data_IF_271223277239
#
_entry.id   IF_271223277239
#
_cell.length_a   1.000
_cell.length_b   1.000
_cell.length_c   1.000
_cell.angle_alpha   90.00
_cell.angle_beta   90.00
_cell.angle_gamma   90.00
#
_symmetry.space_group_name_H-M   'P 1'
#
loop_
_entity.id
_entity.type
_entity.pdbx_description
1 polymer ?
#
# COMPACT_ATOMS: atom_id res chain seq x y z
N UNK A 1 1.56 -25.97 36.24
CA UNK A 1 -0.26 -26.63 36.38
C UNK A 1 -0.83 -25.17 36.21
N UNK A 2 -1.89 -25.13 35.03
CA UNK A 2 -2.96 -26.11 34.75
C UNK A 2 -3.25 -25.53 33.59
N UNK A 3 -3.02 -25.88 31.89
CA UNK A 3 -3.85 -25.31 31.21
C UNK A 3 -5.13 -26.23 31.29
N UNK A 4 -6.16 -25.28 30.39
CA UNK A 4 -7.82 -25.63 30.47
C UNK A 4 -8.18 -24.46 29.83
N UNK A 5 -8.27 -25.08 28.16
CA UNK A 5 -8.76 -24.58 27.22
C UNK A 5 -10.49 -25.32 27.36
N UNK A 6 -11.29 -24.90 27.28
CA UNK A 6 -12.46 -25.16 26.64
C UNK A 6 -13.00 -24.01 26.21
N UNK A 7 -13.95 -24.61 24.89
CA UNK A 7 -15.11 -24.23 23.82
C UNK A 7 -14.59 -22.56 23.15
N UNK A 8 -13.88 -23.11 21.75
CA UNK A 8 -14.44 -22.29 20.27
C UNK A 8 -14.86 -21.38 20.64
N UNK A 9 -14.70 -19.71 20.43
CA UNK A 9 -15.27 -18.68 19.69
C UNK A 9 -13.41 -18.46 18.19
N UNK A 10 -13.94 -19.12 17.09
CA UNK A 10 -13.03 -18.35 16.18
C UNK A 10 -13.42 -17.10 15.75
N UNK A 11 -12.29 -16.21 16.76
CA UNK A 11 -12.15 -14.85 16.61
C UNK A 11 -10.69 -15.29 15.50
N UNK A 12 -11.44 -15.47 14.42
CA UNK A 12 -10.11 -14.47 12.87
C UNK A 12 -9.66 -13.17 13.39
N UNK A 13 -8.35 -12.97 14.09
CA UNK A 13 -7.44 -11.61 13.94
C UNK A 13 -7.52 -11.54 13.04
N UNK A 14 -7.97 -10.14 12.74
CA UNK A 14 -7.76 -9.64 11.51
C UNK A 14 -6.38 -9.71 11.49
N UNK A 15 -5.63 -9.65 10.11
CA UNK A 15 -4.54 -9.69 10.06
C UNK A 15 -5.47 -7.83 8.74
N UNK A 16 -4.73 -7.32 10.19
CA UNK A 16 -5.03 -5.63 9.15
C UNK A 16 -3.70 -5.17 8.75
N UNK A 17 -3.83 -5.41 7.57
CA UNK A 17 -2.53 -5.01 7.04
C UNK A 17 -2.71 -3.16 6.64
N UNK A 18 -2.56 -2.33 8.28
CA UNK A 18 -2.85 -1.44 8.67
C UNK A 18 -2.18 -1.13 9.60
N UNK A 19 -0.42 -0.65 9.45
CA UNK A 19 0.09 0.31 10.01
C UNK A 19 1.56 0.51 9.45
N UNK A 20 1.25 1.50 8.05
CA UNK A 20 3.11 2.03 7.69
C UNK A 20 4.08 1.49 7.67
N UNK A 21 4.08 0.25 8.27
CA UNK A 21 5.49 -0.32 7.39
C UNK A 21 5.51 -1.32 6.38
N UNK A 22 4.55 -1.58 5.64
CA UNK A 22 3.70 -1.71 3.98
C UNK A 22 4.59 -0.40 3.05
N UNK A 23 4.30 0.47 3.71
CA UNK A 23 4.70 1.65 2.65
C UNK A 23 5.95 2.27 3.14
N UNK A 24 7.00 2.35 3.86
CA UNK A 24 7.80 2.75 3.94
C UNK A 24 8.56 1.79 3.50
N UNK A 25 9.03 0.27 3.55
CA UNK A 25 9.38 -0.49 2.61
C UNK A 25 9.42 -0.18 1.26
N UNK A 26 8.27 -0.10 0.91
CA UNK A 26 7.93 -0.12 -0.32
C UNK A 26 8.21 1.34 -1.02
N UNK A 27 8.45 2.33 -0.32
CA UNK A 27 9.12 3.85 -0.74
C UNK A 27 10.69 3.18 -0.71
N UNK A 28 11.41 2.58 -0.15
CA UNK A 28 12.81 2.25 0.48
C UNK A 28 13.20 1.40 -0.98
N UNK A 29 12.04 0.31 -0.82
CA UNK A 29 12.22 -0.79 -2.68
C UNK A 29 12.60 0.03 -3.82
N UNK A 30 11.19 1.27 -4.01
CA UNK A 30 11.23 1.73 -4.86
C UNK A 30 12.71 2.83 -5.43
N UNK A 31 13.22 3.41 -4.55
CA UNK A 31 14.38 4.22 -4.07
C UNK A 31 15.52 3.34 -4.20
N UNK A 32 15.54 1.85 -3.91
CA UNK A 32 16.44 1.00 -4.18
C UNK A 32 16.63 0.51 -6.01
N UNK A 33 15.12 0.67 -6.15
CA UNK A 33 15.08 0.03 -7.50
C UNK A 33 15.62 1.38 -8.79
N UNK A 34 15.18 2.84 -8.38
CA UNK A 34 15.63 3.59 -9.36
C UNK A 34 16.93 4.16 -9.57
N UNK A 35 17.37 4.18 -8.13
CA UNK A 35 18.65 4.50 -7.80
C UNK A 35 19.45 5.88 -7.77
N UNK A 36 18.12 6.39 -7.88
CA UNK A 36 17.85 7.78 -7.82
C UNK A 36 16.78 8.81 -7.06
N UNK A 37 17.15 8.18 -5.84
CA UNK A 37 15.84 8.82 -4.70
C UNK A 37 16.78 9.64 -4.08
N UNK A 38 16.20 10.76 -3.44
CA UNK A 38 17.01 11.69 -2.59
C UNK A 38 16.30 11.16 -1.04
N UNK A 39 16.46 11.90 0.18
CA UNK A 39 15.89 11.27 1.28
C UNK A 39 14.45 12.16 1.36
N UNK A 40 14.26 13.78 0.71
CA UNK A 40 12.73 13.93 -0.05
C UNK A 40 12.22 13.31 -0.83
N UNK A 41 13.07 12.53 -1.93
CA UNK A 41 11.95 11.83 -2.57
C UNK A 41 11.49 10.74 -2.32
N UNK A 42 11.65 9.86 -1.01
CA UNK A 42 11.74 9.04 -0.31
C UNK A 42 11.01 9.10 0.68
N UNK A 43 10.48 10.80 1.31
CA UNK A 43 9.65 10.78 2.55
C UNK A 43 8.52 11.48 1.36
N UNK A 44 8.63 12.22 0.58
CA UNK A 44 7.48 12.11 -0.46
C UNK A 44 6.48 11.02 -0.85
N UNK A 45 7.29 10.01 -1.21
CA UNK A 45 6.64 9.17 -1.40
C UNK A 45 5.82 8.49 0.00
N UNK A 46 6.71 8.43 0.97
CA UNK A 46 5.52 7.72 2.41
C UNK A 46 4.50 8.69 2.25
N UNK A 47 4.93 10.06 2.05
CA UNK A 47 3.96 11.17 2.76
C UNK A 47 2.22 10.90 1.50
N UNK A 48 2.35 10.65 0.36
CA UNK A 48 1.57 10.18 -0.44
C UNK A 48 1.01 9.44 -0.45
N UNK A 49 1.57 8.15 0.53
CA UNK A 49 1.16 6.69 0.25
C UNK A 49 -0.23 6.63 1.60
N UNK A 50 0.68 7.60 2.95
CA UNK A 50 0.16 7.87 3.74
C UNK A 50 -1.16 8.76 3.60
N UNK A 51 -1.10 9.55 2.82
CA UNK A 51 -2.87 10.57 2.27
C UNK A 51 -3.35 10.25 1.43
N UNK A 52 -3.29 9.33 1.06
CA UNK A 52 -4.17 8.13 0.50
C UNK A 52 -4.38 7.23 1.08
N UNK A 53 -4.05 6.44 2.40
CA UNK A 53 -4.54 5.66 3.16
C UNK A 53 -5.45 6.42 4.19
N UNK A 54 -5.30 7.97 4.24
CA UNK A 54 -6.47 8.47 4.98
C UNK A 54 -7.62 9.07 4.61
N UNK A 55 -7.26 9.18 3.32
CA UNK A 55 -8.51 9.61 3.07
C UNK A 55 -9.60 8.68 2.01
N UNK A 56 -8.80 7.47 1.53
CA UNK A 56 -9.38 6.49 1.80
C UNK A 56 -10.15 5.61 3.21
N UNK A 57 -9.24 5.71 4.23
CA UNK A 57 -10.35 5.69 5.55
C UNK A 57 -11.12 6.18 5.72
N UNK A 58 -10.73 8.15 5.12
CA UNK A 58 -12.13 8.88 5.39
C UNK A 58 -13.29 8.52 4.45
N UNK A 59 -13.31 8.21 3.21
CA UNK A 59 -14.20 7.52 2.83
C UNK A 59 -15.07 6.38 2.86
N UNK A 60 -14.70 5.59 3.58
CA UNK A 60 -14.63 4.22 4.09
C UNK A 60 -14.60 2.86 2.34
N UNK A 61 -13.13 3.37 2.06
CA UNK A 61 -12.16 2.86 0.76
C UNK A 61 -11.06 2.26 1.47
N UNK A 62 -11.23 1.93 2.94
CA UNK A 62 -9.46 1.25 3.56
C UNK A 62 -9.39 0.03 2.82
N UNK A 63 -10.26 -1.05 2.28
CA UNK A 63 -10.16 -2.33 1.82
C UNK A 63 -9.74 -1.72 0.47
N UNK A 64 -10.13 -1.05 -0.46
CA UNK A 64 -9.65 -0.87 -1.94
C UNK A 64 -8.34 -0.06 -1.79
N UNK A 65 -7.73 0.34 -0.78
CA UNK A 65 -6.39 0.67 -0.13
C UNK A 65 -5.80 -0.31 -0.01
N UNK A 66 -6.28 -1.35 0.61
CA UNK A 66 -5.36 -2.45 1.28
C UNK A 66 -5.35 -3.57 -0.08
N UNK A 67 -5.62 -3.38 -0.90
CA UNK A 67 -6.04 -4.80 -1.98
C UNK A 67 -5.10 -3.69 -3.02
N UNK A 68 -4.84 -2.55 -3.35
CA UNK A 68 -3.83 -1.57 -4.09
C UNK A 68 -2.45 -1.78 -3.97
N UNK A 69 -2.41 -1.57 -2.22
CA UNK A 69 -0.94 -2.00 -2.09
C UNK A 69 -0.73 -3.23 -1.40
N UNK A 70 -1.25 -3.91 -1.46
CA UNK A 70 -0.73 -5.72 -1.67
C UNK A 70 -0.72 -6.07 -2.57
N UNK A 71 -1.42 -5.54 -3.95
CA UNK A 71 -1.14 -5.80 -5.00
C UNK A 71 0.31 -5.02 -5.46
N UNK A 72 0.14 -3.99 -4.86
CA UNK A 72 2.12 -3.10 -5.74
C UNK A 72 2.80 -4.34 -4.90
N UNK A 73 2.94 -4.44 -3.79
CA UNK A 73 3.69 -5.20 -2.99
C UNK A 73 3.87 -6.79 -3.46
N UNK A 74 3.71 -7.60 -4.01
CA UNK A 74 2.81 -8.61 -4.52
C UNK A 74 3.98 -8.43 -6.12
N UNK A 75 3.29 -7.64 -7.00
CA UNK A 75 3.40 -7.05 -8.74
C UNK A 75 4.82 -6.84 -8.57
N UNK A 76 5.37 -6.04 -7.42
CA UNK A 76 6.60 -5.42 -7.30
C UNK A 76 8.10 -6.32 -8.13
N UNK A 77 8.26 -5.20 -9.28
CA UNK A 77 9.52 -5.79 -9.87
C UNK A 77 10.13 -4.80 -10.77
N UNK A 78 11.71 -4.95 -10.12
CA UNK A 78 12.34 -3.29 -10.89
C UNK A 78 13.20 -4.04 -11.96
N UNK A 79 12.98 -3.32 -13.26
CA UNK A 79 13.17 -3.65 -14.48
C UNK A 79 13.78 -2.41 -15.04
N UNK A 80 15.04 -2.12 -14.77
CA UNK A 80 16.22 -1.44 -15.76
C UNK A 80 15.92 0.05 -15.27
N UNK A 81 15.71 0.05 -13.60
CA UNK A 81 15.89 1.83 -12.86
C UNK A 81 14.46 1.81 -12.59
N UNK A 82 13.47 1.35 -13.11
CA UNK A 82 11.94 2.00 -13.11
C UNK A 82 11.08 0.63 -12.58
N UNK A 83 10.47 0.80 -11.48
CA UNK A 83 9.20 -0.02 -10.94
C UNK A 83 8.05 -0.63 -11.86
N UNK A 84 8.13 -1.48 -11.98
CA UNK A 84 6.80 -2.75 -12.88
C UNK A 84 5.81 -2.86 -11.57
N UNK A 85 4.53 -2.75 -11.79
CA UNK A 85 3.88 -2.60 -10.84
C UNK A 85 1.78 -3.05 -11.82
N UNK A 86 2.42 -3.19 -13.18
CA UNK A 86 1.34 -2.98 -14.32
C UNK A 86 0.31 -3.95 -14.07
N UNK A 87 0.74 -5.24 -13.35
CA UNK A 87 -0.62 -5.92 -12.56
C UNK A 87 -1.48 -5.29 -11.93
N UNK A 88 -1.33 -4.14 -11.44
CA UNK A 88 -2.17 -3.53 -10.48
C UNK A 88 -3.07 -2.54 -10.67
N UNK A 89 -3.51 -2.47 -11.92
CA UNK A 89 -3.75 -1.18 -12.23
C UNK A 89 -5.15 -1.74 -12.35
N UNK A 90 -5.90 -3.19 -11.80
CA UNK A 90 -7.62 -3.14 -11.61
C UNK A 90 -7.41 -2.72 -9.98
N UNK A 91 -6.38 -2.64 -9.45
CA UNK A 91 -6.66 -2.37 -7.90
C UNK A 91 -6.50 -0.72 -7.89
N UNK A 92 -6.04 -0.39 -8.15
CA UNK A 92 -5.67 0.87 -8.33
C UNK A 92 -6.74 2.01 -8.75
N UNK A 93 -7.71 1.37 -9.60
CA UNK A 93 -8.83 1.91 -10.65
C UNK A 93 -9.92 1.72 -9.87
N UNK A 94 -9.80 0.42 -8.62
CA UNK A 94 -11.05 0.54 -7.86
C UNK A 94 -10.70 1.48 -6.51
N UNK A 95 -9.56 1.56 -6.36
CA UNK A 95 -9.49 2.36 -5.29
C UNK A 95 -9.61 3.61 -5.58
N UNK A 96 -9.38 4.50 -6.60
CA UNK A 96 -9.89 5.87 -7.25
C UNK A 96 -11.02 6.06 -7.89
N UNK A 97 -11.93 4.80 -7.99
CA UNK A 97 -13.50 5.02 -7.77
C UNK A 97 -14.06 4.88 -6.65
N UNK A 98 -13.84 3.98 -5.97
CA UNK A 98 -13.91 4.09 -4.40
C UNK A 98 -14.20 5.69 -3.46
N UNK A 99 -12.69 6.38 -3.79
CA UNK A 99 -12.22 7.15 -3.53
C UNK A 99 -12.81 8.94 -4.25
N UNK A 100 -12.33 9.72 -4.28
CA UNK A 100 -12.38 10.38 -5.53
C UNK A 100 -11.39 10.37 -6.42
N UNK A 101 -10.94 10.28 -7.64
CA UNK A 101 -10.43 10.07 -8.49
C UNK A 101 -8.53 11.10 -8.42
N UNK A 102 -8.17 12.13 -7.35
CA UNK A 102 -8.00 12.69 -6.78
C UNK A 102 -6.65 11.15 -6.45
N UNK A 103 -6.83 10.30 -5.42
CA UNK A 103 -6.15 9.64 -4.25
C UNK A 103 -5.85 8.32 -5.55
N UNK A 104 -6.54 7.75 -5.99
CA UNK A 104 -5.67 6.71 -7.40
C UNK A 104 -4.83 7.22 -7.89
N UNK A 105 -4.85 8.99 -8.16
CA UNK A 105 -3.47 9.40 -9.00
C UNK A 105 -2.70 9.89 -7.78
N UNK A 106 -2.24 9.78 -6.97
CA UNK A 106 -1.42 9.92 -6.16
C UNK A 106 -0.93 8.81 -5.65
N UNK A 107 -1.94 7.75 -5.13
CA UNK A 107 -1.25 6.49 -5.18
C UNK A 107 -0.31 6.18 -6.69
N UNK A 108 -1.23 6.27 -7.91
CA UNK A 108 -0.35 5.98 -8.73
C UNK A 108 1.07 7.03 -9.09
N UNK A 109 1.31 7.96 -8.79
CA UNK A 109 2.16 8.58 -8.90
C UNK A 109 3.41 8.64 -7.58
N UNK A 110 2.99 8.15 -6.41
CA UNK A 110 3.69 7.28 -5.49
C UNK A 110 4.88 6.53 -6.12
N UNK A 111 4.43 5.65 -7.14
CA UNK A 111 5.04 4.23 -6.89
C UNK A 111 5.86 4.25 -8.66
N UNK A 112 5.38 5.65 -9.48
CA UNK A 112 5.89 5.32 -10.98
C UNK A 112 6.55 6.63 -11.06
N UNK A 113 7.05 7.49 -10.04
CA UNK A 113 8.05 8.95 -10.72
C UNK A 113 9.18 8.17 -10.56
#
# INVERSE_FOLDING_TARGET
MKLACPFTVALALALLPGCGSSISNLCEDRCDCTGDCSPDDEDDCIDNLEDAEREAVSQGCEEQFDEAISCVEDEFACRGGNVDVDGCRQEVDNLGRCTDLPTGLLFWAAIND
#
